data_IF_662498914291
#
_entry.id   IF_662498914291
#
_cell.length_a   1.000
_cell.length_b   1.000
_cell.length_c   1.000
_cell.angle_alpha   90.00
_cell.angle_beta   90.00
_cell.angle_gamma   90.00
#
_symmetry.space_group_name_H-M   'P 1'
#
loop_
_entity.id
_entity.type
_entity.pdbx_description
1 polymer ?
#
# COMPACT_ATOMS: atom_id res chain seq x y z
N UNK A 1 23.90 -15.77 6.93
CA UNK A 1 23.29 -16.75 5.67
C UNK A 1 22.52 -17.82 6.48
N UNK A 2 21.58 -18.02 6.90
CA UNK A 2 20.37 -18.52 7.37
C UNK A 2 19.52 -19.80 6.54
N UNK A 3 20.62 -20.98 5.30
CA UNK A 3 19.64 -21.50 4.35
C UNK A 3 17.79 -21.78 4.55
N UNK A 4 17.51 -21.27 4.05
CA UNK A 4 15.97 -21.32 3.81
C UNK A 4 15.83 -22.91 3.56
N UNK A 5 15.51 -24.19 4.59
CA UNK A 5 15.36 -25.18 4.42
C UNK A 5 14.13 -25.00 4.02
N UNK A 6 13.69 -25.03 2.59
CA UNK A 6 12.16 -25.32 2.15
C UNK A 6 11.61 -26.62 2.66
N UNK A 7 10.53 -26.82 3.46
CA UNK A 7 10.13 -27.64 3.90
C UNK A 7 10.25 -28.05 5.33
N UNK A 8 9.92 -27.25 6.43
CA UNK A 8 9.67 -27.50 7.76
C UNK A 8 7.78 -27.12 7.80
N UNK A 9 7.32 -28.48 8.16
CA UNK A 9 5.93 -28.64 8.38
C UNK A 9 5.02 -27.20 8.73
N UNK A 10 6.03 -26.26 9.43
CA UNK A 10 5.07 -25.33 10.25
C UNK A 10 5.24 -23.97 9.11
N UNK A 11 5.75 -24.36 7.47
CA UNK A 11 6.15 -23.28 6.82
C UNK A 11 4.98 -22.99 6.23
N UNK A 12 4.13 -23.66 5.59
CA UNK A 12 3.15 -24.27 4.96
C UNK A 12 1.83 -25.11 5.60
N UNK A 13 0.75 -24.94 5.93
CA UNK A 13 -0.25 -25.50 6.36
C UNK A 13 -1.43 -25.27 5.71
N UNK A 14 -2.06 -26.16 4.68
CA UNK A 14 -3.89 -25.33 4.25
C UNK A 14 -4.92 -25.45 4.97
N UNK A 15 -5.37 -24.46 5.59
CA UNK A 15 -6.23 -24.22 6.77
C UNK A 15 -7.41 -22.96 6.46
N UNK A 16 -8.23 -22.90 6.78
CA UNK A 16 -9.45 -22.02 6.88
C UNK A 16 -8.79 -20.60 7.11
N UNK A 17 -8.32 -20.65 8.06
CA UNK A 17 -7.51 -19.52 8.74
C UNK A 17 -6.01 -18.81 7.73
N UNK A 18 -5.67 -20.14 6.74
CA UNK A 18 -4.86 -19.61 5.92
C UNK A 18 -5.93 -18.45 4.63
N UNK A 19 -6.89 -18.92 4.18
CA UNK A 19 -7.55 -18.25 3.40
C UNK A 19 -8.41 -17.28 3.83
N UNK A 20 -8.92 -17.59 4.47
CA UNK A 20 -9.19 -15.83 5.45
C UNK A 20 -8.59 -14.91 5.76
N UNK A 21 -7.17 -15.19 6.31
CA UNK A 21 -6.17 -14.64 6.30
C UNK A 21 -5.58 -13.84 5.23
N UNK A 22 -5.08 -14.33 4.33
CA UNK A 22 -5.31 -14.18 2.48
C UNK A 22 -6.31 -13.00 2.19
N UNK A 23 -7.30 -12.56 2.42
CA UNK A 23 -8.44 -11.38 2.61
C UNK A 23 -7.60 -10.35 3.33
N UNK A 24 -7.61 -10.64 4.69
CA UNK A 24 -6.82 -10.07 5.80
C UNK A 24 -6.02 -8.97 4.95
N UNK A 25 -4.96 -8.95 4.00
CA UNK A 25 -4.35 -8.05 3.47
C UNK A 25 -4.67 -7.35 2.17
N UNK A 26 -5.39 -8.03 1.66
CA UNK A 26 -5.97 -7.16 0.59
C UNK A 26 -7.29 -5.98 0.95
N UNK A 27 -7.49 -5.88 2.16
CA UNK A 27 -8.22 -4.98 2.94
C UNK A 27 -7.59 -3.71 2.44
N UNK A 28 -6.01 -3.72 2.74
CA UNK A 28 -5.51 -2.82 2.31
C UNK A 28 -5.06 -2.49 0.98
N UNK A 29 -4.57 -3.44 0.57
CA UNK A 29 -4.17 -3.60 -1.28
C UNK A 29 -5.22 -2.80 -1.88
N UNK A 30 -6.70 -3.99 -2.19
CA UNK A 30 -7.16 -3.69 -3.28
C UNK A 30 -7.84 -2.66 -3.38
N UNK A 31 -8.66 -1.49 -2.36
CA UNK A 31 -8.76 -0.37 -2.29
C UNK A 31 -7.95 0.52 -3.08
N UNK A 32 -6.50 0.38 -3.00
CA UNK A 32 -5.43 1.55 -3.64
C UNK A 32 -5.59 0.85 -4.82
N UNK A 33 -5.01 -0.35 -5.21
CA UNK A 33 -4.75 -0.76 -6.45
C UNK A 33 -5.78 -0.39 -7.53
N UNK A 34 -7.24 -0.38 -7.17
CA UNK A 34 -8.10 -0.21 -8.07
C UNK A 34 -8.19 1.23 -8.21
N UNK A 35 -7.76 1.85 -7.02
CA UNK A 35 -7.82 3.30 -7.25
C UNK A 35 -7.05 4.19 -8.13
N UNK A 36 -5.78 3.74 -8.06
CA UNK A 36 -4.51 3.86 -9.02
C UNK A 36 -4.90 3.35 -10.28
N UNK A 37 -5.53 2.12 -10.41
CA UNK A 37 -5.58 2.16 -11.88
C UNK A 37 -6.98 2.55 -12.53
N UNK A 38 -8.02 3.29 -11.64
CA UNK A 38 -9.25 3.87 -11.78
C UNK A 38 -9.00 5.22 -12.24
N UNK A 39 -7.81 5.80 -11.93
CA UNK A 39 -7.41 7.34 -11.93
C UNK A 39 -6.35 7.49 -12.24
N UNK A 40 -4.99 6.55 -13.35
CA UNK A 40 -4.45 6.82 -13.61
C UNK A 40 -4.48 5.97 -15.16
N UNK A 41 -3.07 6.17 -15.80
CA UNK A 41 -3.03 5.14 -16.72
C UNK A 41 -2.35 3.85 -16.60
N UNK A 42 -2.27 3.67 -15.97
CA UNK A 42 -1.58 1.71 -14.89
C UNK A 42 -2.50 0.93 -15.46
N UNK A 43 -2.21 -0.42 -16.33
CA UNK A 43 -3.52 -1.25 -16.47
C UNK A 43 -3.19 -1.87 -15.06
N UNK A 44 -4.97 -2.75 -14.87
CA UNK A 44 -5.49 -2.97 -13.54
C UNK A 44 -4.18 -4.29 -13.10
N UNK A 45 -4.37 -4.88 -14.63
CA UNK A 45 -3.86 -6.51 -14.39
C UNK A 45 -2.84 -6.40 -14.56
N UNK A 46 -1.56 -5.81 -15.06
CA UNK A 46 -0.45 -5.82 -14.48
C UNK A 46 0.43 -5.35 -13.15
N UNK A 47 -0.63 -4.60 -12.57
CA UNK A 47 -0.65 -4.14 -11.18
C UNK A 47 -0.81 -5.77 -10.40
N UNK A 48 -1.97 -6.06 -10.35
CA UNK A 48 -2.04 -7.29 -9.62
C UNK A 48 -1.42 -8.60 -9.92
N UNK A 49 -0.81 -8.99 -10.97
CA UNK A 49 0.28 -9.55 -11.24
C UNK A 49 1.32 -9.41 -10.84
N UNK A 50 2.03 -8.14 -10.43
CA UNK A 50 3.19 -7.86 -9.83
C UNK A 50 2.76 -7.85 -8.68
N UNK A 51 1.52 -7.84 -7.93
CA UNK A 51 1.46 -8.28 -6.45
C UNK A 51 0.98 -9.76 -5.90
N UNK A 52 0.49 -10.43 -7.25
CA UNK A 52 0.64 -11.98 -7.79
C UNK A 52 2.03 -12.96 -7.14
N UNK A 53 3.02 -12.32 -7.92
CA UNK A 53 4.62 -12.78 -7.92
C UNK A 53 4.70 -12.39 -7.16
N UNK A 54 4.90 -11.39 -6.45
CA UNK A 54 5.64 -11.00 -5.05
C UNK A 54 5.33 -12.02 -3.65
N UNK A 55 3.67 -12.04 -3.64
CA UNK A 55 3.29 -12.41 -2.56
C UNK A 55 3.98 -13.93 -2.49
N UNK A 56 4.02 -14.75 -4.08
CA UNK A 56 4.25 -15.78 -3.84
C UNK A 56 5.98 -15.99 -3.17
N UNK A 57 6.39 -14.83 -4.19
CA UNK A 57 8.26 -14.94 -4.12
C UNK A 57 8.45 -14.84 -2.18
N UNK A 58 8.02 -13.56 -1.73
CA UNK A 58 8.00 -13.27 -0.69
C UNK A 58 7.58 -14.38 0.32
N UNK A 59 6.43 -15.04 0.41
CA UNK A 59 5.76 -15.86 0.90
C UNK A 59 6.77 -17.11 1.20
N UNK A 60 7.28 -17.79 0.15
CA UNK A 60 8.04 -18.92 -0.20
C UNK A 60 9.33 -18.86 0.55
N UNK A 61 10.20 -17.20 -0.02
CA UNK A 61 11.51 -16.48 0.66
C UNK A 61 11.36 -17.07 2.22
N UNK A 62 10.09 -16.83 2.70
CA UNK A 62 10.08 -15.83 4.45
C UNK A 62 9.12 -17.18 4.83
N UNK A 63 8.81 -17.94 4.57
CA UNK A 63 7.97 -19.16 5.26
C UNK A 63 6.86 -18.74 6.07
N UNK A 64 6.65 -17.42 6.05
CA UNK A 64 5.66 -16.42 6.76
C UNK A 64 4.24 -15.71 5.89
N UNK A 65 3.33 -15.45 6.45
CA UNK A 65 2.50 -14.97 5.75
C UNK A 65 2.82 -13.45 5.87
N UNK A 66 3.82 -13.06 4.71
CA UNK A 66 4.44 -11.87 5.10
C UNK A 66 3.12 -11.39 3.67
N UNK A 67 3.17 -9.84 4.25
CA UNK A 67 2.27 -8.72 3.48
C UNK A 67 3.45 -8.10 1.98
N UNK A 68 2.52 -8.19 1.37
CA UNK A 68 3.06 -6.93 -0.06
C UNK A 68 1.96 -6.60 -0.37
N UNK A 69 2.38 -4.55 -0.07
CA UNK A 69 1.43 -3.87 0.03
C UNK A 69 1.86 -3.07 -0.89
N UNK A 70 1.01 -1.94 -2.04
CA UNK A 70 1.24 -0.94 -2.61
C UNK A 70 2.08 -0.11 -1.35
N UNK A 71 3.06 0.98 -2.21
CA UNK A 71 3.76 2.35 -1.93
C UNK A 71 2.83 2.97 -1.55
N UNK A 72 1.94 3.16 -0.15
CA UNK A 72 0.51 3.80 0.34
C UNK A 72 0.88 5.76 -0.24
N UNK A 73 2.14 6.50 0.51
CA UNK A 73 2.19 7.72 -0.09
C UNK A 73 2.62 7.65 -1.15
N UNK A 74 3.39 7.36 -2.43
CA UNK A 74 3.65 7.10 -3.77
C UNK A 74 2.09 6.93 -4.30
N UNK A 75 1.17 5.81 -4.02
CA UNK A 75 -0.16 5.36 -4.73
C UNK A 75 -1.10 6.34 -4.34
N UNK A 76 -0.99 7.27 -3.11
CA UNK A 76 -1.91 8.15 -2.65
C UNK A 76 -2.15 9.34 -3.80
N UNK A 77 -0.40 9.81 -3.68
CA UNK A 77 0.01 10.62 -4.40
C UNK A 77 -0.17 10.93 -5.78
N UNK A 78 -0.06 9.58 -6.61
CA UNK A 78 -0.62 9.29 -7.98
C UNK A 78 -2.63 9.51 -7.88
N UNK A 79 -3.04 8.85 -6.81
CA UNK A 79 -4.89 8.92 -6.84
C UNK A 79 -5.37 10.63 -6.47
N UNK A 80 -4.28 11.08 -6.12
CA UNK A 80 -4.96 12.48 -6.16
C UNK A 80 -4.01 13.59 -7.30
N UNK A 81 -3.35 13.07 -8.39
CA UNK A 81 -2.85 13.70 -9.41
C UNK A 81 -1.64 14.18 -9.28
N UNK A 82 -1.38 14.11 -8.42
CA UNK A 82 0.42 15.00 -7.86
C UNK A 82 1.56 14.09 -8.73
N UNK A 83 1.44 12.90 -9.16
CA UNK A 83 1.90 11.90 -9.61
C UNK A 83 1.27 11.39 -10.63
N UNK A 84 1.92 11.43 -12.00
CA UNK A 84 1.70 10.65 -13.47
C UNK A 84 2.18 9.42 -12.70
N UNK A 85 1.14 8.75 -13.84
CA UNK A 85 1.76 6.54 -13.64
C UNK A 85 3.37 6.98 -13.86
N UNK A 86 3.77 7.47 -14.82
CA UNK A 86 5.61 7.24 -15.41
C UNK A 86 6.36 7.68 -13.77
N UNK A 87 5.86 9.32 -13.40
CA UNK A 87 6.53 9.68 -12.21
C UNK A 87 6.43 8.63 -10.54
N UNK A 88 5.01 8.07 -10.56
CA UNK A 88 4.52 6.52 -9.60
C UNK A 88 6.00 5.73 -9.92
N UNK A 89 5.90 4.92 -10.89
CA UNK A 89 7.04 4.29 -11.33
C UNK A 89 8.41 4.65 -10.79
N UNK A 90 8.60 5.78 -11.47
CA UNK A 90 10.05 6.18 -11.48
C UNK A 90 10.52 6.92 -9.69
N UNK A 91 9.58 7.27 -9.10
CA UNK A 91 9.18 7.28 -7.56
C UNK A 91 9.37 5.50 -6.99
N UNK A 92 8.96 4.81 -7.47
CA UNK A 92 8.84 3.54 -7.24
C UNK A 92 10.37 3.18 -7.30
N UNK A 93 11.51 3.08 -8.47
CA UNK A 93 12.86 2.28 -8.45
C UNK A 93 13.29 3.32 -7.89
N UNK A 94 13.59 4.26 -7.90
CA UNK A 94 14.69 5.36 -6.91
C UNK A 94 14.09 4.95 -5.49
N UNK A 95 12.82 4.62 -4.75
CA UNK A 95 12.83 4.01 -3.57
C UNK A 95 13.45 2.91 -3.24
N UNK A 96 13.03 2.09 -4.43
CA UNK A 96 13.61 0.72 -4.55
C UNK A 96 15.30 0.18 -3.83
N UNK A 97 15.63 1.11 -5.42
CA UNK A 97 17.44 1.06 -5.28
C UNK A 97 17.36 1.91 -3.65
N UNK A 98 17.28 2.73 -3.39
CA UNK A 98 17.57 3.61 -2.22
C UNK A 98 17.08 2.15 -0.92
N UNK A 99 16.44 1.57 -1.07
CA UNK A 99 15.92 0.32 0.48
C UNK A 99 16.64 -0.72 -0.06
N UNK A 100 16.98 -1.04 -1.29
CA UNK A 100 18.65 -2.03 -1.15
C UNK A 100 19.82 -1.51 -1.18
N UNK A 101 20.37 -0.09 -1.41
CA UNK A 101 21.69 -0.13 -0.61
C UNK A 101 21.84 0.44 0.45
N UNK A 102 20.61 1.04 1.35
CA UNK A 102 20.35 0.78 2.86
C UNK A 102 20.53 -0.56 3.27
N UNK A 103 19.82 -1.47 2.80
CA UNK A 103 19.49 -2.87 3.06
C UNK A 103 20.61 -3.60 3.63
N UNK A 104 21.20 -3.49 2.09
CA UNK A 104 22.49 -4.13 1.88
C UNK A 104 23.59 -3.35 3.17
N UNK A 105 23.56 -2.57 2.87
CA UNK A 105 24.76 -1.47 3.82
C UNK A 105 24.55 -1.98 5.51
N UNK A 106 23.32 -2.26 6.12
CA UNK A 106 22.68 -2.52 7.20
C UNK A 106 22.81 -1.05 8.01
N UNK A 107 22.76 0.23 6.70
CA UNK A 107 22.08 1.78 7.62
C UNK A 107 20.48 2.29 7.72
N UNK A 108 19.99 1.17 7.55
CA UNK A 108 18.01 1.55 7.40
C UNK A 108 18.30 2.49 8.80
N UNK A 109 18.49 1.49 9.89
CA UNK A 109 18.12 2.09 11.95
C UNK A 109 19.04 3.79 11.55
N UNK A 110 20.41 3.94 10.97
CA UNK A 110 20.84 4.77 11.05
C UNK A 110 19.97 6.07 10.21
N UNK A 111 19.61 5.60 9.36
CA UNK A 111 18.56 6.88 8.45
C UNK A 111 17.20 7.39 9.74
N UNK A 112 16.47 6.40 10.51
CA UNK A 112 15.27 6.77 11.14
C UNK A 112 16.24 7.64 11.97
N UNK A 113 17.29 7.50 12.90
CA UNK A 113 17.75 8.96 13.89
C UNK A 113 17.37 10.12 13.40
N UNK A 114 17.59 10.29 12.30
CA UNK A 114 17.71 11.34 11.37
C UNK A 114 16.13 12.44 10.81
N UNK A 115 14.91 11.70 11.04
CA UNK A 115 13.44 11.74 10.53
C UNK A 115 12.66 11.56 11.86
N UNK A 116 12.58 12.67 12.78
CA UNK A 116 11.27 11.41 13.91
C UNK A 116 10.29 11.64 13.73
N UNK A 117 9.37 10.48 14.65
CA UNK A 117 8.42 9.85 14.53
C UNK A 117 7.26 11.24 14.14
N UNK A 118 7.00 12.49 14.80
CA UNK A 118 5.89 12.99 14.15
C UNK A 118 6.20 13.33 12.80
N UNK A 119 7.44 13.48 12.17
CA UNK A 119 7.16 13.59 10.82
C UNK A 119 6.58 12.47 9.86
N UNK A 120 7.14 11.59 10.03
CA UNK A 120 6.51 10.33 9.11
C UNK A 120 5.41 10.51 9.43
N UNK A 121 4.65 10.80 10.66
CA UNK A 121 2.87 10.66 11.43
C UNK A 121 1.88 11.67 10.12
N UNK A 122 2.84 13.02 10.27
CA UNK A 122 2.75 14.07 9.52
C UNK A 122 2.64 14.34 8.02
N UNK A 123 3.35 13.02 7.62
CA UNK A 123 3.21 12.75 6.29
C UNK A 123 1.73 11.92 6.16
N UNK A 124 2.09 11.12 6.65
CA UNK A 124 0.39 9.99 6.83
C UNK A 124 -0.41 11.15 7.12
N UNK A 125 -0.77 12.02 7.93
CA UNK A 125 -1.73 13.04 7.86
C UNK A 125 -1.94 13.32 6.44
N UNK A 126 -0.45 13.80 5.73
CA UNK A 126 -0.79 14.98 4.69
C UNK A 126 -1.42 13.81 3.66
N UNK A 127 -1.23 12.69 3.29
CA UNK A 127 -1.54 11.72 1.94
C UNK A 127 -2.90 11.06 2.58
N UNK A 128 -3.29 11.24 3.75
CA UNK A 128 -5.07 11.07 4.44
C UNK A 128 -6.03 12.23 3.72
N UNK A 129 -5.01 13.33 4.11
CA UNK A 129 -6.07 14.63 3.64
C UNK A 129 -6.31 14.58 1.91
N UNK A 130 -5.27 14.37 1.43
CA UNK A 130 -5.32 14.18 -0.75
C UNK A 130 -6.39 12.98 -0.58
N UNK A 131 -6.47 11.83 -0.12
CA UNK A 131 -7.10 11.03 -0.37
C UNK A 131 -8.35 11.36 0.09
N UNK A 132 -9.05 12.58 1.23
CA UNK A 132 -10.05 12.56 1.70
C UNK A 132 -10.53 13.94 0.47
N UNK A 133 -9.68 14.78 0.06
CA UNK A 133 -10.31 15.61 -0.64
C UNK A 133 -10.53 14.70 -2.10
N UNK A 134 -9.62 13.77 -3.09
CA UNK A 134 -10.33 13.30 -4.05
C UNK A 134 -11.42 12.38 -3.43
N UNK A 135 -11.36 11.77 -2.74
CA UNK A 135 -12.46 11.08 -2.11
C UNK A 135 -13.80 11.53 -2.31
N UNK A 136 -13.93 13.27 -1.92
CA UNK A 136 -15.00 13.78 -1.77
C UNK A 136 -15.31 14.32 -3.34
N UNK A 137 -14.46 14.67 -4.01
CA UNK A 137 -14.80 14.92 -5.12
C UNK A 137 -15.29 13.83 -6.08
N UNK A 138 -14.72 12.37 -5.87
CA UNK A 138 -15.44 11.75 -6.31
C UNK A 138 -17.06 11.37 -6.03
N UNK A 139 -17.30 11.47 -5.21
CA UNK A 139 -18.37 11.28 -4.45
C UNK A 139 -19.45 12.22 -4.98
N UNK A 140 -18.98 13.71 -5.13
CA UNK A 140 -20.04 14.44 -5.92
C UNK A 140 -20.52 13.84 -7.06
N UNK A 141 -19.37 13.10 -8.04
CA UNK A 141 -20.46 12.71 -9.37
C UNK A 141 -21.33 11.95 -9.29
N UNK A 142 -22.08 11.11 -8.39
CA UNK A 142 -23.27 10.44 -8.38
C UNK A 142 -23.56 10.15 -6.68
N UNK A 143 -23.75 11.40 -6.14
CA UNK A 143 -23.96 11.48 -4.52
C UNK A 143 -25.40 10.27 -4.06
N UNK A 144 -26.20 9.74 -5.09
CA UNK A 144 -27.06 8.87 -4.34
C UNK A 144 -26.31 7.51 -4.02
N UNK A 145 -25.98 7.08 -5.57
CA UNK A 145 -24.61 5.68 -5.16
C UNK A 145 -23.29 5.85 -4.39
N UNK A 146 -23.36 6.60 -4.11
CA UNK A 146 -22.22 7.31 -3.09
C UNK A 146 -22.75 6.99 -1.59
N UNK A 147 -23.88 7.58 -1.35
CA UNK A 147 -24.86 7.71 -0.20
C UNK A 147 -25.66 6.07 0.00
N UNK A 148 -25.40 5.07 -0.83
CA UNK A 148 -25.74 3.72 -0.94
C UNK A 148 -24.57 3.31 -0.42
N UNK A 149 -23.10 3.36 -1.05
CA UNK A 149 -21.93 2.73 -0.14
C UNK A 149 -21.65 3.02 0.66
N UNK A 150 -21.95 4.57 1.33
CA UNK A 150 -21.90 5.03 2.93
C UNK A 150 -22.53 4.33 3.83
N UNK A 151 -24.19 3.91 3.59
CA UNK A 151 -24.75 3.34 4.38
C UNK A 151 -24.45 2.16 4.77
N UNK A 152 -24.11 1.34 3.62
CA UNK A 152 -23.38 -0.06 3.43
C UNK A 152 -22.48 -0.34 4.88
N UNK A 153 -21.37 1.03 4.48
CA UNK A 153 -20.52 1.26 5.17
C UNK A 153 -20.72 1.13 6.91
N UNK A 154 -21.64 2.43 7.02
CA UNK A 154 -21.98 2.71 8.39
C UNK A 154 -22.64 1.24 8.82
N UNK A 155 -23.43 0.58 8.50
CA UNK A 155 -24.16 -0.76 9.00
C UNK A 155 -23.09 -1.53 8.99
N UNK A 156 -22.23 -1.51 8.23
CA UNK A 156 -21.28 -2.54 8.62
C UNK A 156 -20.29 -1.94 10.05
N UNK A 157 -20.15 -1.06 10.28
CA UNK A 157 -19.18 -0.58 11.19
C UNK A 157 -20.28 -0.69 12.22
N UNK A 158 -21.60 -0.50 11.88
CA UNK A 158 -22.45 -0.84 13.12
C UNK A 158 -22.24 -2.55 14.13
N UNK A 159 -22.64 -2.97 13.02
CA UNK A 159 -22.51 -4.55 13.30
C UNK A 159 -20.52 -5.14 13.66
N UNK A 160 -19.79 -4.07 14.09
CA UNK A 160 -18.28 -4.75 14.15
C UNK A 160 -17.61 -4.74 13.10
N UNK A 161 -17.94 -4.95 11.58
CA UNK A 161 -17.16 -5.48 10.57
C UNK A 161 -15.87 -3.85 10.12
N UNK A 162 -16.29 -3.41 10.77
CA UNK A 162 -15.53 -2.31 10.29
C UNK A 162 -14.06 -1.95 9.51
N UNK A 163 -13.28 -3.06 9.61
CA UNK A 163 -12.09 -3.31 8.78
C UNK A 163 -12.24 -3.92 7.53
N UNK A 164 -13.57 -4.95 7.27
CA UNK A 164 -13.94 -5.90 5.76
C UNK A 164 -14.64 -4.52 5.32
N UNK A 165 -15.47 -3.33 5.85
CA UNK A 165 -16.03 -2.43 5.03
C UNK A 165 -16.03 -1.67 3.90
N UNK A 166 -14.34 -1.51 3.48
CA UNK A 166 -13.88 -1.14 2.39
C UNK A 166 -13.61 -2.41 1.36
N UNK A 167 -13.65 -3.59 1.61
CA UNK A 167 -13.63 -4.88 0.65
C UNK A 167 -14.97 -5.04 -0.06
N UNK A 168 -16.27 -5.39 1.45
CA UNK A 168 -17.25 -5.05 1.16
C UNK A 168 -18.22 -4.29 0.17
N UNK A 169 -17.46 -3.11 -0.41
CA UNK A 169 -18.04 -1.84 -0.76
C UNK A 169 -17.40 -1.57 -2.50
N UNK A 170 -16.23 -2.15 -2.17
CA UNK A 170 -15.41 -2.41 -3.12
C UNK A 170 -16.01 -3.68 -4.58
N UNK A 171 -16.02 -5.03 -3.36
CA UNK A 171 -17.10 -5.82 -3.81
C UNK A 171 -18.39 -5.55 -4.86
N UNK A 172 -19.15 -4.53 -4.58
CA UNK A 172 -20.06 -4.60 -4.77
C UNK A 172 -20.17 -3.20 -5.69
N UNK A 173 -19.20 -2.71 -5.64
CA UNK A 173 -19.24 -1.62 -6.88
C UNK A 173 -18.02 -2.45 -8.18
N UNK A 174 -17.58 -3.79 -7.83
CA UNK A 174 -17.57 -4.79 -9.10
C UNK A 174 -18.62 -5.21 -9.54
N UNK A 175 -19.13 -5.81 -8.76
CA UNK A 175 -20.85 -6.38 -8.88
C UNK A 175 -21.86 -5.11 -9.70
N UNK A 176 -21.71 -4.45 -9.17
CA UNK A 176 -22.66 -3.44 -10.20
C UNK A 176 -21.88 -3.13 -11.52
N UNK A 177 -20.34 -3.12 -11.80
CA UNK A 177 -19.90 -2.92 -12.87
C UNK A 177 -20.15 -4.39 -13.90
N UNK A 178 -19.77 -5.43 -13.29
CA UNK A 178 -20.52 -6.46 -14.16
C UNK A 178 -21.68 -6.71 -14.41
N UNK A 179 -23.07 -6.31 -14.16
CA UNK A 179 -24.56 -5.93 -14.27
C UNK A 179 -24.48 -5.16 -15.10
N UNK A 180 -23.44 -4.11 -15.58
CA UNK A 180 -23.29 -3.14 -16.57
C UNK A 180 -22.81 -3.68 -17.67
N UNK A 181 -21.31 -4.39 -18.03
CA UNK A 181 -20.85 -4.87 -18.66
C UNK A 181 -20.82 -6.12 -19.15
N UNK A 182 -21.61 -7.09 -18.19
CA UNK A 182 -21.95 -8.53 -18.67
C UNK A 182 -20.69 -9.40 -18.24
N UNK A 183 -20.73 -10.44 -18.08
CA UNK A 183 -19.67 -11.22 -16.99
C UNK A 183 -18.34 -11.29 -17.62
N UNK A 184 -16.84 -11.01 -16.66
CA UNK A 184 -15.96 -11.03 -16.86
C UNK A 184 -15.75 -12.02 -17.99
N UNK A 185 -14.92 -11.88 -19.28
CA UNK A 185 -14.07 -12.74 -19.86
C UNK A 185 -12.49 -12.43 -19.77
N UNK A 186 -12.26 -14.00 -19.87
CA UNK A 186 -10.52 -13.86 -19.69
C UNK A 186 -9.99 -13.03 -20.12
N UNK A 187 -8.78 -11.81 -19.79
CA UNK A 187 -7.97 -11.49 -20.72
C UNK A 187 -6.29 -11.55 -20.42
N UNK A 188 -5.93 -12.30 -21.65
CA UNK A 188 -3.94 -11.87 -20.98
C UNK A 188 -3.56 -10.82 -20.94
N UNK A 189 -3.01 -10.05 -19.91
CA UNK A 189 -2.33 -8.95 -20.04
C UNK A 189 -1.41 -8.81 -20.46
N UNK A 190 -1.08 -7.39 -21.44
CA UNK A 190 -0.13 -6.86 -22.30
C UNK A 190 1.14 -6.47 -21.47
N UNK A 191 1.91 -7.34 -21.01
CA UNK A 191 3.19 -7.61 -20.08
C UNK A 191 4.27 -6.63 -21.11
N UNK A 192 4.78 -5.14 -20.94
CA UNK A 192 5.80 -4.59 -21.37
C UNK A 192 6.93 -4.09 -21.00
N UNK A 193 8.24 -4.48 -20.77
CA UNK A 193 9.39 -4.28 -19.94
C UNK A 193 9.78 -2.53 -20.47
N UNK A 194 9.62 -1.45 -19.64
CA UNK A 194 9.89 0.20 -20.15
C UNK A 194 10.24 0.19 -18.73
N UNK A 195 11.63 0.99 -18.98
CA UNK A 195 12.68 1.56 -17.85
C UNK A 195 11.53 3.13 -17.98
N UNK A 196 11.55 3.65 -16.55
CA UNK A 196 10.90 5.53 -16.43
C UNK A 196 12.21 5.76 -16.77
N UNK A 197 11.29 6.85 -17.82
CA UNK A 197 12.13 7.52 -18.59
C UNK A 197 12.79 8.80 -17.80
N UNK A 198 14.34 9.12 -17.66
CA UNK A 198 15.30 10.19 -17.35
C UNK A 198 14.50 11.30 -17.60
N UNK A 199 13.15 11.98 -17.96
CA UNK A 199 13.07 12.93 -18.09
C UNK A 199 12.01 13.06 -16.75
N UNK A 200 11.48 11.47 -16.42
CA UNK A 200 9.91 11.44 -14.91
C UNK A 200 11.34 11.62 -13.98
N UNK A 201 12.09 12.25 -13.81
CA UNK A 201 12.71 12.64 -12.77
C UNK A 201 12.97 13.81 -12.20
N UNK A 202 11.91 14.57 -11.29
CA UNK A 202 11.60 15.77 -11.36
C UNK A 202 12.04 16.04 -9.91
N UNK A 203 11.71 17.30 -9.47
CA UNK A 203 11.49 17.45 -8.05
C UNK A 203 10.49 17.19 -6.65
N UNK A 204 9.11 16.90 -7.64
CA UNK A 204 8.07 15.94 -6.93
C UNK A 204 8.50 14.91 -7.14
N UNK A 205 8.88 13.89 -8.07
CA UNK A 205 9.38 12.59 -7.51
C UNK A 205 10.29 12.12 -6.71
N UNK A 206 11.59 13.06 -6.36
CA UNK A 206 12.61 13.00 -5.26
C UNK A 206 12.15 13.14 -4.24
N UNK A 207 10.80 14.23 -4.10
CA UNK A 207 10.36 14.76 -2.90
C UNK A 207 9.21 13.61 -2.12
N UNK A 208 8.59 12.98 -3.33
CA UNK A 208 7.69 12.18 -3.18
C UNK A 208 8.45 10.72 -2.48
N UNK A 209 9.29 10.22 -3.29
CA UNK A 209 10.05 9.01 -2.98
C UNK A 209 10.77 9.41 -1.75
N UNK A 210 11.55 10.43 -1.08
CA UNK A 210 11.93 10.62 0.37
C UNK A 210 11.18 10.49 1.51
N UNK A 211 9.79 10.75 1.13
CA UNK A 211 8.25 10.92 2.01
C UNK A 211 7.90 9.69 2.15
N UNK A 212 7.85 8.80 0.68
CA UNK A 212 7.23 7.36 1.16
C UNK A 212 8.85 6.51 1.48
N UNK A 213 9.77 7.06 1.50
CA UNK A 213 11.31 6.43 2.47
C UNK A 213 11.16 6.26 3.69
N UNK A 214 10.38 7.72 4.53
CA UNK A 214 10.34 8.38 5.76
C UNK A 214 9.16 6.99 6.31
N UNK A 215 8.44 6.56 5.83
CA UNK A 215 7.19 6.14 5.93
C UNK A 215 7.67 4.75 5.70
N UNK A 216 7.87 4.57 5.02
CA UNK A 216 8.26 2.97 5.01
C UNK A 216 9.31 2.19 5.63
N UNK A 217 10.57 3.57 6.17
CA UNK A 217 11.82 2.55 7.31
C UNK A 217 10.43 2.05 8.34
N UNK A 218 10.25 3.14 9.00
CA UNK A 218 9.05 2.81 10.27
C UNK A 218 8.06 1.55 9.88
N UNK A 219 6.82 1.88 9.55
CA UNK A 219 5.92 0.84 9.24
C UNK A 219 6.02 -0.42 8.36
N UNK A 220 6.71 -0.02 7.21
CA UNK A 220 7.33 -1.78 6.33
C UNK A 220 8.70 -2.21 6.69
N UNK A 221 9.81 -1.37 7.81
CA UNK A 221 10.77 -2.27 7.80
C UNK A 221 10.67 -2.42 9.38
N UNK A 222 11.09 -1.74 10.28
CA UNK A 222 10.79 -1.70 11.36
C UNK A 222 9.51 -1.78 12.07
N UNK A 223 8.30 -1.48 12.51
CA UNK A 223 7.32 -1.71 13.23
C UNK A 223 6.87 -3.35 12.23
N UNK A 224 7.23 -4.12 10.89
CA UNK A 224 6.71 -5.27 10.58
C UNK A 224 7.85 -5.83 11.29
N UNK A 225 8.97 -5.76 11.06
CA UNK A 225 10.18 -6.72 11.81
C UNK A 225 9.75 -7.48 12.97
N UNK A 226 9.23 -6.23 14.38
CA UNK A 226 8.42 -6.81 15.14
C UNK A 226 7.54 -7.19 15.57
N UNK A 227 6.64 -6.99 14.22
CA UNK A 227 5.35 -7.60 14.53
C UNK A 227 5.76 -9.03 14.04
N UNK A 228 6.66 -9.36 13.55
CA UNK A 228 7.16 -10.53 12.76
C UNK A 228 7.76 -11.50 14.11
N UNK A 229 8.36 -11.01 14.86
CA UNK A 229 8.48 -11.83 16.33
C UNK A 229 7.61 -11.67 16.96
N UNK A 230 6.91 -10.45 17.58
CA UNK A 230 6.01 -10.90 18.48
C UNK A 230 4.60 -11.84 18.47
N UNK A 231 4.44 -11.68 16.74
CA UNK A 231 3.24 -12.51 16.55
C UNK A 231 3.47 -14.00 16.21
N UNK A 232 4.85 -13.86 15.01
CA UNK A 232 5.05 -15.32 14.60
C UNK A 232 6.40 -15.85 15.29
N UNK A 233 6.96 -15.53 15.91
CA UNK A 233 7.84 -15.50 16.34
C UNK A 233 9.16 -15.91 15.29
N UNK A 234 9.52 -15.07 14.47
CA UNK A 234 10.04 -14.77 13.32
C UNK A 234 10.94 -13.81 13.12
N UNK A 235 12.35 -13.99 13.77
CA UNK A 235 13.14 -12.71 13.70
C UNK A 235 13.81 -12.42 12.22
N UNK A 236 12.94 -11.13 11.29
CA UNK A 236 13.54 -10.79 10.20
C UNK A 236 13.68 -9.46 10.48
N UNK A 237 15.24 -8.77 10.18
CA UNK A 237 15.75 -7.54 10.33
C UNK A 237 15.03 -6.63 9.59
N UNK A 238 15.20 -5.25 9.97
CA UNK A 238 14.52 -4.27 8.95
C UNK A 238 15.24 -4.04 7.57
N UNK A 239 16.41 -4.11 7.73
CA UNK A 239 17.82 -4.24 6.76
C UNK A 239 17.31 -5.39 5.74
N UNK A 240 16.92 -6.93 6.05
CA UNK A 240 16.57 -7.50 4.94
C UNK A 240 15.22 -7.63 4.43
N UNK A 241 13.94 -7.11 5.33
CA UNK A 241 12.99 -5.92 4.75
C UNK A 241 12.92 -4.91 3.55
N UNK A 242 13.96 -4.18 4.13
CA UNK A 242 14.31 -3.48 3.20
C UNK A 242 15.13 -3.65 2.42
N UNK A 243 15.90 -4.86 1.97
CA UNK A 243 16.01 -5.45 1.13
C UNK A 243 15.96 -5.87 -0.10
N UNK A 244 14.63 -6.77 0.87
CA UNK A 244 13.66 -7.30 0.07
C UNK A 244 12.49 -6.57 -1.00
N UNK A 245 12.07 -5.36 -0.09
CA UNK A 245 11.32 -4.14 -0.59
C UNK A 245 12.16 -3.52 -1.67
N UNK A 246 13.62 -3.22 -1.78
CA UNK A 246 14.20 -2.67 -2.85
C UNK A 246 14.26 -3.61 -4.12
N UNK A 247 14.66 -4.94 -3.87
CA UNK A 247 14.73 -6.10 -5.04
C UNK A 247 13.41 -5.96 -5.74
N UNK A 248 12.27 -6.51 -5.07
CA UNK A 248 10.89 -6.62 -5.73
C UNK A 248 10.57 -5.27 -6.02
N UNK A 249 11.01 -4.10 -5.85
CA UNK A 249 10.45 -2.90 -6.91
C UNK A 249 11.83 -2.60 -7.86
N UNK A 250 12.62 -3.63 -7.86
CA UNK A 250 13.60 -2.89 -9.00
C UNK A 250 13.61 -4.44 -10.28
N UNK A 251 12.82 -5.32 -9.44
CA UNK A 251 12.35 -6.32 -10.63
C UNK A 251 10.64 -6.63 -11.08
N UNK A 252 10.05 -5.28 -10.42
CA UNK A 252 8.50 -5.25 -10.78
C UNK A 252 8.13 -4.23 -11.68
N UNK A 253 8.79 -3.23 -11.28
CA UNK A 253 8.52 -1.60 -11.75
C UNK A 253 8.66 -1.61 -13.22
N UNK A 254 10.12 -2.04 -13.57
CA UNK A 254 10.28 -2.10 -15.13
C UNK A 254 9.02 -2.71 -15.84
N UNK A 255 8.05 -3.31 -15.01
CA UNK A 255 7.47 -4.46 -16.00
C UNK A 255 5.90 -3.54 -16.01
N UNK A 256 6.07 -2.82 -15.19
CA UNK A 256 4.11 -1.68 -15.21
C UNK A 256 3.79 -2.13 -13.46
N UNK A 257 4.49 -2.94 -13.12
CA UNK A 257 4.05 -3.19 -11.80
C UNK A 257 4.05 -1.83 -10.76
N UNK A 258 3.03 -2.00 -9.85
CA UNK A 258 3.03 -0.41 -8.68
C UNK A 258 4.05 -0.90 -8.03
N UNK A 259 4.27 0.50 -7.35
CA UNK A 259 5.69 0.26 -6.37
C UNK A 259 5.00 -0.37 -5.07
N UNK A 260 5.91 -1.48 -4.59
CA UNK A 260 5.38 -2.13 -3.59
C UNK A 260 6.43 -1.90 -1.94
N UNK A 261 5.79 -2.58 -0.84
CA UNK A 261 6.59 -2.65 0.25
C UNK A 261 5.98 -3.81 0.99
N UNK A 262 6.56 -4.14 2.28
CA UNK A 262 5.98 -4.75 3.20
C UNK A 262 5.22 -3.84 3.95
N UNK A 263 4.17 -4.30 5.23
CA UNK A 263 3.90 -3.56 5.69
C UNK A 263 3.09 -4.41 6.80
N UNK A 264 3.50 -3.73 8.51
CA UNK A 264 2.87 -4.13 9.64
C UNK A 264 1.44 -4.58 9.70
N UNK A 265 0.77 -3.38 8.86
CA UNK A 265 -0.67 -3.21 8.52
C UNK A 265 -1.28 -4.47 7.83
N UNK A 266 -0.37 -5.10 6.45
CA UNK A 266 -1.06 -6.13 5.89
C UNK A 266 -0.83 -7.64 6.73
N UNK A 267 0.29 -7.54 7.50
CA UNK A 267 0.97 -8.60 8.50
C UNK A 267 0.15 -9.16 9.35
N UNK A 268 -0.39 -8.08 10.08
CA UNK A 268 -1.10 -7.97 11.25
C UNK A 268 -2.70 -8.30 10.66
N UNK A 269 -3.20 -7.80 9.67
CA UNK A 269 -4.04 -8.03 8.57
C UNK A 269 -3.90 -9.76 8.77
N UNK A 270 -3.88 -10.27 7.94
CA UNK A 270 -2.94 -11.76 7.79
C UNK A 270 -3.65 -12.35 8.77
N UNK A 271 -2.81 -12.02 9.97
CA UNK A 271 -2.53 -12.78 11.56
C UNK A 271 -3.59 -12.41 12.22
N UNK A 272 -4.29 -11.59 12.27
CA UNK A 272 -6.16 -11.45 12.69
C UNK A 272 -7.11 -12.02 11.90
N UNK A 273 -7.10 -12.53 10.52
CA UNK A 273 -7.44 -13.49 9.84
C UNK A 273 -6.67 -14.69 10.04
N UNK A 274 -6.50 -15.09 10.17
CA UNK A 274 -6.23 -16.51 10.86
C UNK A 274 -5.24 -16.78 10.13
N UNK A 275 -4.75 -16.61 9.30
CA UNK A 275 -3.32 -16.96 8.69
C UNK A 275 -1.82 -16.98 9.65
N UNK A 276 -1.28 -17.94 9.71
CA UNK A 276 0.12 -18.21 10.29
C UNK A 276 1.25 -18.76 9.63
N UNK A 277 1.04 -18.96 8.18
CA UNK A 277 2.07 -19.54 7.69
C UNK A 277 2.51 -18.93 5.85
N UNK A 278 2.87 -19.52 4.72
CA UNK A 278 3.19 -18.72 3.64
C UNK A 278 2.06 -19.13 2.74
N UNK A 279 1.21 -20.16 3.20
CA UNK A 279 0.13 -20.67 2.47
C UNK A 279 -1.09 -19.45 2.15
N UNK A 280 -0.79 -18.56 3.20
CA UNK A 280 -2.01 -17.08 2.85
C UNK A 280 -1.44 -16.34 1.59
N UNK A 281 -0.30 -16.33 1.39
CA UNK A 281 0.47 -15.52 0.31
C UNK A 281 0.35 -16.42 -1.09
N UNK A 282 0.48 -17.87 -1.09
CA UNK A 282 0.36 -18.31 -2.17
C UNK A 282 -1.21 -18.64 -2.57
N UNK A 283 -1.92 -18.58 -1.88
CA UNK A 283 -3.76 -17.89 -2.16
C UNK A 283 -3.99 -16.98 -2.36
N UNK A 284 -3.31 -15.75 -1.80
CA UNK A 284 -3.32 -14.50 -2.01
C UNK A 284 -2.98 -14.23 -3.59
N UNK A 285 -1.32 -14.55 -3.92
CA UNK A 285 -0.94 -14.59 -5.09
C UNK A 285 -1.60 -15.35 -6.29
N UNK A 286 -2.38 -16.83 -5.69
CA UNK A 286 -3.76 -16.91 -6.70
C UNK A 286 -4.51 -16.03 -7.03
N UNK A 287 -5.31 -15.27 -5.96
CA UNK A 287 -6.54 -14.83 -5.89
C UNK A 287 -6.09 -13.45 -6.45
N UNK A 288 -5.27 -12.85 -6.65
CA UNK A 288 -4.81 -11.53 -7.67
C UNK A 288 -4.43 -12.05 -8.81
N UNK A 289 -4.04 -12.85 -8.95
CA UNK A 289 -3.65 -13.56 -10.53
C UNK A 289 -5.09 -14.12 -11.28
N UNK A 290 -5.80 -14.33 -10.79
CA UNK A 290 -7.45 -14.46 -11.21
C UNK A 290 -7.79 -13.04 -11.28
N UNK A 291 -7.73 -12.61 -10.38
CA UNK A 291 -8.14 -11.24 -10.52
C UNK A 291 -7.46 -10.17 -11.47
N UNK A 292 -6.45 -10.44 -12.20
CA UNK A 292 -5.67 -9.90 -12.85
C UNK A 292 -6.30 -10.36 -14.62
N UNK A 293 -6.53 -11.90 -14.31
CA UNK A 293 -7.58 -12.26 -15.51
C UNK A 293 -8.65 -12.02 -16.15
N UNK A 294 -9.49 -11.61 -14.72
CA UNK A 294 -11.30 -11.63 -14.96
C UNK A 294 -11.44 -10.34 -14.66
N UNK A 295 -10.76 -9.54 -13.87
CA UNK A 295 -11.28 -8.16 -12.76
C UNK A 295 -11.24 -7.23 -14.28
N UNK A 296 -10.54 -7.08 -15.35
CA UNK A 296 -9.65 -5.51 -15.56
C UNK A 296 -10.44 -4.94 -16.53
N UNK A 297 -11.54 -6.14 -17.25
CA UNK A 297 -12.29 -5.09 -17.74
C UNK A 297 -13.82 -4.51 -16.77
N UNK A 298 -13.79 -4.87 -16.13
CA UNK A 298 -14.77 -4.46 -14.64
C UNK A 298 -14.01 -3.24 -14.26
N UNK A 299 -12.71 -2.43 -14.10
CA UNK A 299 -12.13 -1.36 -13.17
C UNK A 299 -13.03 -0.16 -14.63
N UNK A 300 -13.20 -0.38 -16.16
CA UNK A 300 -13.53 0.64 -16.55
C UNK A 300 -15.15 1.44 -16.41
N UNK A 301 -15.95 0.23 -15.60
CA UNK A 301 -17.44 0.23 -15.63
C UNK A 301 -17.64 0.64 -13.94
N UNK A 302 -16.63 0.69 -13.69
CA UNK A 302 -16.45 0.47 -11.71
C UNK A 302 -16.81 2.12 -11.05
N UNK A 303 -17.94 2.26 -10.56
CA UNK A 303 -18.37 3.38 -10.37
C UNK A 303 -17.74 4.33 -9.73
N UNK A 304 -17.10 5.24 -10.05
CA UNK A 304 -15.89 6.29 -9.25
C UNK A 304 -16.76 7.05 -7.90
N UNK A 305 -17.70 7.02 -7.67
CA UNK A 305 -18.20 7.58 -6.58
C UNK A 305 -18.54 6.95 -5.31
N UNK A 306 -18.43 5.20 -5.95
CA UNK A 306 -18.65 4.01 -5.04
C UNK A 306 -16.94 4.16 -4.59
N UNK A 307 -16.10 4.12 -5.55
CA UNK A 307 -14.97 4.72 -4.98
C UNK A 307 -14.54 5.52 -4.43
N UNK A 308 -14.79 6.58 -4.67
CA UNK A 308 -14.92 8.07 -3.51
C UNK A 308 -15.08 7.68 -1.97
N UNK A 309 -15.61 6.79 -1.77
CA UNK A 309 -16.27 6.53 -0.38
C UNK A 309 -15.37 5.40 0.02
N UNK A 310 -14.95 4.49 -0.60
CA UNK A 310 -13.64 3.75 -0.56
C UNK A 310 -12.12 4.64 -0.05
N UNK A 311 -11.93 5.58 -0.61
CA UNK A 311 -10.69 6.51 -0.42
C UNK A 311 -10.99 7.38 0.92
N UNK A 312 -12.23 7.51 1.11
CA UNK A 312 -12.67 8.06 2.16
C UNK A 312 -12.33 7.42 3.50
N UNK A 313 -12.72 5.66 3.17
CA UNK A 313 -12.39 5.22 4.70
C UNK A 313 -11.11 4.49 4.47
N UNK A 314 -10.08 4.77 3.39
CA UNK A 314 -8.64 4.80 3.95
C UNK A 314 -7.92 5.75 4.19
N UNK A 315 -8.53 6.91 4.16
CA UNK A 315 -8.28 7.96 4.59
C UNK A 315 -8.65 8.22 5.88
N UNK A 316 -9.52 7.75 6.93
CA UNK A 316 -9.88 7.84 8.03
C UNK A 316 -8.16 7.09 8.75
N UNK A 317 -8.49 5.94 7.89
CA UNK A 317 -7.37 4.55 8.68
C UNK A 317 -6.04 5.71 8.66
N UNK A 318 -5.75 6.05 7.80
CA UNK A 318 -4.19 6.50 7.26
C UNK A 318 -4.51 7.92 8.32
N UNK A 319 -4.95 8.52 8.50
CA UNK A 319 -5.38 9.27 9.36
C UNK A 319 -5.02 9.61 10.85
N UNK A 320 -5.78 8.16 11.00
CA UNK A 320 -5.39 7.98 12.61
C UNK A 320 -4.35 7.31 12.93
N UNK A 321 -3.82 6.72 12.04
CA UNK A 321 -2.40 6.26 12.16
C UNK A 321 -1.56 7.39 12.56
N UNK A 322 -1.33 8.10 11.38
CA UNK A 322 -0.68 9.72 11.47
C UNK A 322 -1.33 10.67 12.74
N UNK A 323 -2.39 10.59 13.51
CA UNK A 323 -2.54 11.03 14.44
C UNK A 323 -1.93 10.38 15.77
N UNK A 324 -1.57 9.52 15.84
CA UNK A 324 -0.60 8.31 17.16
C UNK A 324 0.71 8.89 17.07
N UNK A 325 1.06 10.07 17.45
CA UNK A 325 2.74 10.66 17.94
C UNK A 325 1.99 11.51 19.03
N UNK A 326 2.91 11.83 20.09
CA UNK A 326 3.52 12.50 21.28
C UNK A 326 2.99 14.03 20.55
N UNK A 327 4.01 14.21 19.51
CA UNK A 327 3.56 15.73 19.15
C UNK A 327 2.44 15.98 17.82
N UNK A 328 1.27 15.94 18.06
CA UNK A 328 0.29 16.15 17.40
C UNK A 328 0.31 17.26 16.82
N UNK A 329 1.27 18.37 16.78
CA UNK A 329 0.81 19.44 16.63
C UNK A 329 1.79 19.64 15.55
N UNK A 330 2.76 18.87 15.57
CA UNK A 330 4.06 19.12 14.37
C UNK A 330 3.45 17.89 13.22
N UNK A 331 2.51 17.15 13.63
CA UNK A 331 2.36 16.22 12.73
C UNK A 331 1.01 16.51 11.88
N UNK A 332 0.25 17.50 12.59
CA UNK A 332 -0.59 18.15 11.98
C UNK A 332 -0.59 19.29 11.26
N UNK A 333 0.34 20.31 11.75
CA UNK A 333 1.10 21.18 10.57
C UNK A 333 1.84 20.55 9.29
N UNK A 334 2.35 19.28 9.24
CA UNK A 334 3.19 18.99 8.18
C UNK A 334 1.68 18.36 7.47
N UNK A 335 1.24 17.85 7.93
CA UNK A 335 -0.36 17.57 7.22
C UNK A 335 -1.04 18.13 6.63
N UNK A 336 -1.28 19.81 7.04
CA UNK A 336 -2.04 21.04 6.70
C UNK A 336 -1.02 21.09 5.11
N UNK A 337 0.07 21.20 5.51
CA UNK A 337 1.22 22.19 4.69
C UNK A 337 1.22 21.14 3.61
N UNK A 338 1.74 19.86 3.65
CA UNK A 338 1.48 18.97 2.44
C UNK A 338 -0.02 19.09 1.90
N UNK A 339 -1.24 19.49 1.93
CA UNK A 339 -2.42 19.55 1.66
C UNK A 339 -2.58 20.47 0.83
N UNK A 340 -1.60 21.54 1.30
CA UNK A 340 -2.01 23.12 0.86
C UNK A 340 -0.85 23.33 -0.28
N UNK A 341 0.40 22.62 -0.21
CA UNK A 341 1.48 23.05 -0.96
C UNK A 341 2.21 21.62 -1.79
N UNK A 342 3.15 21.06 -1.15
CA UNK A 342 3.19 19.52 -1.84
C UNK A 342 3.66 18.41 -0.29
N UNK A 343 3.94 17.59 -0.53
CA UNK A 343 4.10 16.14 0.39
C UNK A 343 5.56 16.62 0.56
N UNK A 344 6.30 16.83 -0.50
CA UNK A 344 7.90 17.10 -0.55
C UNK A 344 8.29 18.53 0.22
N UNK A 345 7.84 19.65 0.18
CA UNK A 345 7.85 21.06 1.42
C UNK A 345 7.38 20.14 2.36
N UNK A 346 6.26 19.70 2.63
CA UNK A 346 5.91 19.50 4.58
C UNK A 346 6.52 18.25 5.17
N UNK A 347 7.58 17.79 4.31
CA UNK A 347 8.34 16.66 5.07
C UNK A 347 10.07 17.21 5.12
N UNK A 348 10.26 18.27 4.11
CA UNK A 348 11.33 19.18 4.56
C UNK A 348 11.67 20.30 5.89
N UNK A 349 10.58 20.74 5.52
CA UNK A 349 9.87 21.50 7.10
C UNK A 349 9.88 21.07 8.30
N UNK A 350 8.75 20.08 7.90
CA UNK A 350 8.85 19.08 9.17
C UNK A 350 9.91 18.55 9.78
N UNK A 351 11.08 17.66 9.37
CA UNK A 351 12.33 17.85 9.61
C UNK A 351 12.67 18.73 10.21
N UNK A 352 13.56 20.06 9.33
CA UNK A 352 13.27 21.22 10.22
C UNK A 352 12.47 21.47 11.74
N UNK A 353 11.77 21.42 11.64
CA UNK A 353 10.96 21.54 12.86
C UNK A 353 10.63 20.44 13.77
N UNK A 354 11.26 19.27 13.29
CA UNK A 354 11.81 18.17 14.36
C UNK A 354 13.15 18.65 15.07
N UNK A 355 13.58 19.18 14.41
CA UNK A 355 15.37 19.44 14.87
C UNK A 355 15.45 20.38 16.06
N UNK A 356 14.93 21.44 15.27
CA UNK A 356 14.51 22.73 16.03
C UNK A 356 14.02 22.12 17.34
N UNK A 357 12.76 21.11 17.60
CA UNK A 357 12.05 21.19 18.87
C UNK A 357 12.74 20.09 19.78
N UNK A 358 13.84 19.73 19.26
CA UNK A 358 14.38 18.35 19.33
C UNK A 358 16.02 18.79 20.50
N UNK A 359 16.13 19.90 20.23
CA UNK A 359 17.20 21.44 21.03
C UNK A 359 16.84 21.63 22.10
N UNK A 360 15.68 21.92 22.30
CA UNK A 360 14.68 22.24 23.78
C UNK A 360 14.37 21.54 24.57
#
# INVERSE_FOLDING_TARGET
MAEAAFGDDRQFKFTVGEVTGAVGDSITVLPVVVAVAALTDLDLAVLLLGFAVFQVVWGVRYGLPMSVEPMKALAALAIAGALSGDELLTAGLLAGFVLLVLGKTRSLERLTEHVGEPVVRGIQVAVALLLAETGVGLVLSNPTLAGLALFVALVMAGAGYRKTSALVILALGFAFAGFRVGLPTASIPAISFALPRASALGSGVLSATAGQLAMTVGNAAVATSLLLSDLLEAEVSPDELATSMGVMNLLAVPFGAMPMCHGSGGVAGKYTFGARTATANLVLGLFYALAALFAVHLVAAFPLSVLGVVLLLVAVELGRAGLRTDDRLLAVGIGILGLLTNVGIAFVVGVLGWWLRRKV
#
